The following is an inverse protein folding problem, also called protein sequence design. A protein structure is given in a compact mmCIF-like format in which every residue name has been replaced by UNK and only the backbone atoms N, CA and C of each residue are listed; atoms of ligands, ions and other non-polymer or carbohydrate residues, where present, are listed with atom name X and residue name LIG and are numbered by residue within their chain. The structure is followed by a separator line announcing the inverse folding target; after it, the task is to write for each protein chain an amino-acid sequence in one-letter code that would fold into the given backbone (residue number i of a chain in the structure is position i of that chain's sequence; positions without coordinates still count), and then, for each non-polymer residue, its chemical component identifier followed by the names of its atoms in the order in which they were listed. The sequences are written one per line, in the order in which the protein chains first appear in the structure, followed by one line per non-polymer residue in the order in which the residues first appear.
data_IF_658020742283
#
_entry.id   IF_658020742283
#
_cell.length_a   1.000
_cell.length_b   1.000
_cell.length_c   1.000
_cell.angle_alpha   90.00
_cell.angle_beta   90.00
_cell.angle_gamma   90.00
#
_symmetry.space_group_name_H-M   'P 1'
#
loop_
_entity.id
_entity.type
_entity.pdbx_description
1 polymer ?
#
# COMPACT_ATOMS: atom_id res chain seq x y z
N UNK A 1 21.13 -0.50 0.49
CA UNK A 1 20.36 -1.36 1.58
C UNK A 1 18.74 -0.79 1.20
N UNK A 2 17.69 -1.50 1.54
CA UNK A 2 16.21 -1.36 1.14
C UNK A 2 15.85 -2.28 2.47
N UNK A 3 14.64 -1.51 3.43
CA UNK A 3 14.48 -1.96 4.25
C UNK A 3 12.65 -2.17 3.78
N UNK A 4 11.96 -2.92 4.13
CA UNK A 4 10.33 -3.48 3.43
C UNK A 4 9.62 -3.75 4.47
N UNK A 5 8.64 -2.40 4.19
CA UNK A 5 7.65 -1.85 5.40
C UNK A 5 6.27 -3.17 4.50
N UNK A 6 5.42 -4.67 5.21
CA UNK A 6 5.04 -5.02 3.72
C UNK A 6 5.59 -5.87 3.07
N UNK A 7 4.39 -6.66 2.94
CA UNK A 7 4.69 -8.12 2.03
C UNK A 7 4.57 -7.26 0.27
N UNK A 8 3.94 -6.41 0.19
CA UNK A 8 3.43 -6.41 -1.46
C UNK A 8 5.28 -5.38 -1.97
N UNK A 9 5.70 -4.60 -1.12
CA UNK A 9 7.01 -3.82 -1.69
C UNK A 9 7.99 -4.87 -1.82
N UNK A 10 7.91 -5.93 -1.28
CA UNK A 10 9.02 -6.95 -1.13
C UNK A 10 8.49 -7.91 -2.49
N UNK A 11 7.18 -8.09 -2.35
CA UNK A 11 6.31 -8.82 -3.56
C UNK A 11 6.90 -7.93 -5.42
N UNK A 12 7.16 -6.64 -5.08
CA UNK A 12 7.57 -5.86 -6.04
C UNK A 12 8.76 -5.73 -6.34
N UNK A 13 9.78 -5.44 -5.34
CA UNK A 13 11.05 -5.35 -6.00
C UNK A 13 12.01 -6.47 -5.66
N UNK A 14 11.73 -7.77 -5.15
CA UNK A 14 12.01 -9.24 -5.11
C UNK A 14 13.09 -9.67 -6.36
N UNK A 15 12.34 -9.30 -7.41
CA UNK A 15 12.42 -9.62 -8.95
C UNK A 15 14.09 -8.76 -9.15
N UNK A 16 13.54 -7.62 -8.95
CA UNK A 16 14.54 -6.82 -9.31
C UNK A 16 16.07 -6.31 -8.36
N UNK A 17 15.74 -6.61 -7.24
CA UNK A 17 16.77 -5.74 -5.35
C UNK A 17 16.60 -6.98 -4.47
N UNK A 18 16.46 -8.16 -5.08
CA UNK A 18 16.45 -9.14 -3.73
C UNK A 18 17.46 -9.22 -3.28
N UNK A 19 19.11 -9.21 -3.47
CA UNK A 19 20.14 -8.83 -3.21
C UNK A 19 19.90 -8.01 -1.85
N UNK A 20 19.61 -6.36 -2.37
CA UNK A 20 19.75 -5.54 -1.61
C UNK A 20 18.82 -5.20 -0.36
N UNK A 21 17.81 -6.44 -0.09
CA UNK A 21 16.85 -6.16 1.26
C UNK A 21 17.76 -6.56 2.48
N UNK A 22 17.79 -5.73 3.59
CA UNK A 22 18.31 -6.05 4.50
C UNK A 22 17.29 -6.59 5.18
N UNK A 23 15.83 -6.52 5.69
CA UNK A 23 14.94 -6.66 6.42
C UNK A 23 13.75 -6.32 5.99
N UNK A 24 12.33 -7.41 5.80
CA UNK A 24 10.95 -7.38 5.50
C UNK A 24 10.12 -7.62 6.73
N UNK A 25 9.15 -6.61 6.82
CA UNK A 25 8.64 -6.84 8.20
C UNK A 25 7.11 -6.77 7.44
N UNK A 26 6.61 -7.82 8.10
CA UNK A 26 4.72 -8.58 7.61
C UNK A 26 3.92 -7.97 8.27
N UNK A 27 2.91 -8.40 8.14
CA UNK A 27 1.42 -7.94 8.93
C UNK A 27 1.24 -6.52 9.39
N UNK A 28 1.98 -4.91 9.20
CA UNK A 28 2.30 -3.84 9.50
C UNK A 28 0.42 -3.21 9.17
N UNK A 29 -0.27 -3.84 8.49
CA UNK A 29 -1.13 -3.36 7.84
C UNK A 29 -2.75 -4.10 8.42
N UNK A 30 -2.91 -5.37 8.75
CA UNK A 30 -3.75 -5.51 9.38
C UNK A 30 -4.87 -5.26 10.60
N UNK A 31 -4.20 -4.16 11.25
CA UNK A 31 -4.81 -3.44 12.18
C UNK A 31 -4.16 -1.95 12.13
N UNK A 32 -4.50 -0.59 12.06
CA UNK A 32 -4.21 0.29 12.42
C UNK A 32 -3.13 0.71 13.02
N UNK A 33 -2.18 0.77 12.33
CA UNK A 33 -0.30 0.80 12.72
C UNK A 33 -0.20 2.03 14.15
N UNK A 34 -0.08 1.17 15.73
CA UNK A 34 0.31 1.87 16.63
C UNK A 34 1.53 2.19 16.24
N UNK A 35 2.35 3.30 17.85
CA UNK A 35 3.20 3.82 18.03
C UNK A 35 4.13 2.47 18.57
N UNK A 36 3.45 2.00 19.53
CA UNK A 36 4.27 0.55 19.51
C UNK A 36 5.06 -0.69 18.55
N UNK A 37 3.93 -0.59 17.24
CA UNK A 37 4.40 -1.70 16.07
C UNK A 37 5.67 -1.02 15.49
N UNK A 38 5.63 0.57 15.51
CA UNK A 38 6.80 1.07 15.09
C UNK A 38 7.73 1.01 15.83
N UNK A 39 7.70 1.00 16.80
CA UNK A 39 8.90 0.88 17.81
C UNK A 39 9.75 -0.46 18.10
N UNK A 40 8.90 -1.28 17.37
CA UNK A 40 9.24 -2.49 17.15
C UNK A 40 10.51 -2.76 15.97
N UNK A 41 9.66 -2.05 14.86
CA UNK A 41 10.51 -1.98 13.49
C UNK A 41 11.47 -0.98 13.95
N UNK A 42 11.47 0.03 14.24
CA UNK A 42 12.74 0.99 14.92
C UNK A 42 13.75 0.01 15.47
N UNK A 43 13.51 -0.74 16.32
CA UNK A 43 14.38 -1.42 17.59
C UNK A 43 15.24 -2.50 16.58
N UNK A 44 14.12 -3.40 15.47
CA UNK A 44 14.59 -4.10 14.91
C UNK A 44 15.87 -3.77 13.52
N UNK A 45 15.33 -2.05 13.17
CA UNK A 45 16.22 -1.48 12.56
C UNK A 45 17.42 -1.59 12.84
N UNK A 46 17.64 -0.85 14.55
CA UNK A 46 18.82 -0.49 15.04
C UNK A 46 19.71 -1.77 15.80
N UNK A 47 19.05 -2.61 15.62
CA UNK A 47 19.51 -3.67 15.97
C UNK A 47 20.42 -4.90 14.91
N UNK A 48 19.92 -4.51 13.52
CA UNK A 48 20.26 -5.04 12.37
C UNK A 48 21.84 -4.81 12.16
N UNK A 49 22.74 -3.88 13.01
CA UNK A 49 23.72 -3.75 12.92
C UNK A 49 24.62 -2.90 11.75
N UNK A 50 23.34 -2.56 10.74
CA UNK A 50 23.95 -1.82 9.34
C UNK A 50 24.13 0.04 9.82
N UNK A 51 25.40 0.13 9.64
CA UNK A 51 25.38 1.68 9.86
C UNK A 51 24.96 1.97 8.69
N UNK A 52 24.24 3.58 8.67
CA UNK A 52 23.95 4.03 7.26
C UNK A 52 24.51 5.40 7.22
N UNK A 53 24.95 6.29 6.51
CA UNK A 53 25.08 7.60 6.66
C UNK A 53 23.52 8.57 6.54
N UNK A 54 23.40 8.43 5.27
CA UNK A 54 22.23 8.89 4.57
C UNK A 54 20.98 7.89 4.11
N UNK A 55 19.58 7.99 4.57
CA UNK A 55 18.37 6.87 4.10
C UNK A 55 17.10 8.01 3.82
N UNK A 56 16.37 7.34 3.20
CA UNK A 56 15.10 8.19 2.71
C UNK A 56 14.01 7.20 3.02
N UNK A 57 13.26 7.52 3.87
CA UNK A 57 11.37 6.73 3.97
C UNK A 57 10.73 7.61 2.37
N UNK A 58 10.23 6.50 1.32
CA UNK A 58 9.23 6.74 0.76
C UNK A 58 7.95 6.10 1.09
N UNK A 59 7.25 7.30 1.48
CA UNK A 59 5.75 6.75 1.37
C UNK A 59 4.44 7.54 0.97
N UNK A 60 3.43 7.58 0.95
CA UNK A 60 2.33 7.99 0.17
C UNK A 60 1.28 8.93 1.15
N UNK A 61 1.91 10.15 0.91
CA UNK A 61 0.88 11.10 1.18
C UNK A 61 -0.54 11.81 0.78
N UNK A 62 -1.00 11.49 1.83
CA UNK A 62 -2.82 11.76 1.78
C UNK A 62 -2.54 13.12 1.71
N UNK A 63 -3.20 13.68 0.19
CA UNK A 63 -3.83 15.04 -0.23
C UNK A 63 -5.17 15.16 -0.18
N UNK A 64 -6.10 14.37 -0.72
CA UNK A 64 -7.77 14.24 -0.93
C UNK A 64 -7.87 13.05 -0.64
N UNK A 65 -9.29 12.61 -0.88
CA UNK A 65 -9.60 11.09 -0.99
C UNK A 65 -9.42 10.86 -2.65
N UNK A 66 -9.23 11.36 -3.75
CA UNK A 66 -9.30 10.78 -5.27
C UNK A 66 -7.49 10.83 -5.43
N UNK A 67 -6.53 11.93 -4.22
CA UNK A 67 -5.18 11.73 -5.09
C UNK A 67 -4.75 11.88 -3.76
N UNK A 68 -3.49 11.41 -3.98
CA UNK A 68 -2.13 10.74 -3.28
C UNK A 68 -0.75 11.49 -3.73
N UNK A 69 0.08 11.69 -2.96
CA UNK A 69 1.47 12.32 -4.12
C UNK A 69 2.34 11.11 -3.05
N UNK A 70 3.35 10.14 -3.80
CA UNK A 70 4.79 9.79 -3.28
C UNK A 70 5.54 10.86 -3.09
N UNK A 71 5.73 10.80 -1.60
CA UNK A 71 7.06 12.14 -0.50
C UNK A 71 8.00 10.52 -0.65
N UNK A 72 8.88 11.68 -1.00
CA UNK A 72 10.62 11.27 0.06
C UNK A 72 11.01 11.93 1.01
N UNK A 73 10.99 11.38 2.62
CA UNK A 73 11.59 12.24 3.77
C UNK A 73 13.45 11.44 3.71
N UNK A 74 14.21 12.26 3.72
CA UNK A 74 14.96 12.00 4.42
C UNK A 74 15.54 11.87 6.11
N UNK A 75 16.52 10.85 6.28
CA UNK A 75 16.64 10.50 7.32
C UNK A 75 18.30 10.29 7.43
N UNK A 76 18.78 10.84 8.82
CA UNK A 76 20.25 11.35 9.07
C UNK A 76 20.94 10.08 9.97
N UNK A 77 22.14 10.09 9.34
CA UNK A 77 23.16 9.51 10.65
C UNK A 77 23.07 9.85 11.68
N UNK A 78 24.21 9.46 13.19
CA UNK A 78 24.00 10.03 14.51
C UNK A 78 25.33 11.33 13.87
N UNK A 79 26.53 10.52 13.06
CA UNK A 79 27.54 11.18 12.71
C UNK A 79 26.82 12.88 11.60
N UNK A 80 26.10 12.28 10.24
CA UNK A 80 25.82 13.30 9.86
C UNK A 80 25.01 14.04 10.46
N UNK A 81 24.07 14.17 11.62
CA UNK A 81 23.86 15.35 12.28
C UNK A 81 24.86 15.80 13.18
N UNK A 82 25.59 15.22 14.12
CA UNK A 82 27.11 15.90 14.55
C UNK A 82 27.57 16.83 13.95
N UNK A 83 27.94 16.29 12.79
CA UNK A 83 28.71 16.97 11.78
C UNK A 83 28.02 18.19 10.96
N UNK A 84 26.84 18.94 11.39
CA UNK A 84 25.98 19.49 10.72
C UNK A 84 26.52 21.26 11.03
N UNK A 85 26.76 22.40 10.47
CA UNK A 85 27.49 23.52 10.63
C UNK A 85 26.43 24.43 11.47
N UNK A 86 25.08 23.95 11.83
CA UNK A 86 24.15 24.65 12.50
C UNK A 86 24.18 23.84 13.71
N UNK A 87 24.53 22.68 14.11
CA UNK A 87 24.50 22.04 15.04
C UNK A 87 25.38 23.34 16.56
N UNK A 88 26.53 23.74 15.86
CA UNK A 88 26.85 24.47 16.65
C UNK A 88 25.80 25.66 17.71
N UNK A 89 25.12 25.99 16.98
CA UNK A 89 23.51 26.81 17.26
C UNK A 89 23.30 26.67 18.63
N UNK A 90 23.15 24.73 18.77
CA UNK A 90 22.19 24.41 20.03
C UNK A 90 23.49 23.76 21.25
N UNK A 91 23.49 24.43 22.66
CA UNK A 91 24.20 24.37 23.48
C UNK A 91 23.88 22.71 24.81
N UNK A 92 25.05 22.75 25.28
CA UNK A 92 24.68 21.38 26.14
C UNK A 92 23.74 20.44 25.33
N UNK A 93 24.26 19.76 24.27
CA UNK A 93 24.09 18.62 23.77
C UNK A 93 24.85 17.59 24.03
N UNK A 94 24.61 16.55 25.06
CA UNK A 94 25.09 15.34 25.34
C UNK A 94 25.08 14.63 24.09
N UNK A 95 26.44 13.64 24.55
CA UNK A 95 25.87 12.54 23.42
C UNK A 95 24.79 11.86 23.01
N UNK A 96 24.72 11.36 24.83
CA UNK A 96 23.89 10.26 24.77
C UNK A 96 22.45 11.05 24.44
N UNK A 97 21.88 12.08 24.79
CA UNK A 97 20.77 12.83 24.30
C UNK A 97 20.80 12.76 22.71
N UNK A 98 22.07 13.38 22.48
CA UNK A 98 21.34 13.13 20.77
C UNK A 98 21.04 11.73 20.13
N UNK A 99 21.97 10.65 20.68
CA UNK A 99 21.16 9.53 20.23
C UNK A 99 19.85 8.82 20.60
N UNK A 100 19.49 9.41 21.73
CA UNK A 100 18.22 9.60 22.04
C UNK A 100 17.17 9.95 21.05
N UNK A 101 17.40 11.06 20.55
CA UNK A 101 16.69 12.00 20.11
C UNK A 101 16.71 11.40 18.85
N UNK A 102 18.01 10.66 18.13
CA UNK A 102 17.67 10.02 16.97
C UNK A 102 16.68 9.17 16.96
N UNK A 103 17.05 7.93 17.88
CA UNK A 103 16.02 6.76 17.64
C UNK A 103 14.85 6.77 17.47
N UNK A 104 14.47 7.97 18.53
CA UNK A 104 13.52 8.79 18.73
C UNK A 104 12.56 9.30 17.40
N UNK A 105 13.29 10.05 16.36
CA UNK A 105 13.09 10.47 15.75
C UNK A 105 12.79 9.58 14.22
N UNK A 106 13.72 8.80 14.26
CA UNK A 106 13.77 7.74 13.39
C UNK A 106 12.19 6.73 13.63
N UNK A 107 11.61 6.11 14.45
CA UNK A 107 10.53 5.93 15.05
C UNK A 107 9.30 6.76 14.44
N UNK A 108 9.33 8.16 15.14
CA UNK A 108 8.66 9.00 15.00
C UNK A 108 8.21 9.29 13.37
N UNK A 109 9.27 9.41 12.52
CA UNK A 109 9.29 9.67 10.86
C UNK A 109 8.99 8.51 10.13
N UNK A 110 8.76 7.06 10.66
CA UNK A 110 8.76 5.89 10.41
C UNK A 110 6.83 6.03 10.91
N UNK A 111 6.38 6.25 11.83
CA UNK A 111 5.28 6.31 12.21
C UNK A 111 4.35 7.32 11.20
N UNK A 112 4.89 8.51 11.11
CA UNK A 112 4.72 9.48 10.32
C UNK A 112 3.99 8.96 9.02
N UNK A 113 5.20 8.54 8.28
CA UNK A 113 4.88 7.89 7.08
C UNK A 113 3.65 6.72 7.08
N UNK A 114 3.85 6.26 7.73
CA UNK A 114 2.78 4.85 7.95
C UNK A 114 1.48 5.25 7.97
N UNK A 115 1.21 6.29 8.79
CA UNK A 115 -0.22 6.41 9.06
C UNK A 115 -0.86 7.22 7.53
N UNK A 116 -0.25 7.91 7.15
CA UNK A 116 -0.11 8.39 6.00
C UNK A 116 -0.12 7.95 4.81
N UNK A 117 0.38 6.95 4.49
CA UNK A 117 0.38 6.14 3.68
C UNK A 117 -0.89 4.71 4.11
N UNK A 118 -1.50 4.62 5.10
CA UNK A 118 -2.33 3.80 5.16
C UNK A 118 -3.48 4.77 5.12
N UNK A 119 -4.09 6.04 5.15
CA UNK A 119 -4.93 6.96 4.89
C UNK A 119 -4.94 7.09 3.36
N UNK A 120 -4.03 7.30 2.36
CA UNK A 120 -3.88 6.77 1.10
C UNK A 120 -4.83 5.85 0.79
N UNK A 121 -4.09 4.81 0.96
CA UNK A 121 -4.22 3.25 0.65
C UNK A 121 -5.51 3.47 0.43
N UNK A 122 -6.32 3.58 2.08
CA UNK A 122 -7.70 3.21 2.29
C UNK A 122 -8.88 4.33 1.19
N UNK A 123 -8.21 5.50 0.89
CA UNK A 123 -9.03 6.36 0.27
C UNK A 123 -8.68 5.63 -1.54
N UNK A 124 -7.66 5.30 -1.90
CA UNK A 124 -7.42 4.91 -3.25
C UNK A 124 -8.08 3.44 -3.80
N UNK A 125 -8.40 2.52 -1.97
CA UNK A 125 -9.34 1.02 -2.27
C UNK A 125 -10.85 1.39 -2.09
N UNK A 126 -11.12 2.53 -1.56
CA UNK A 126 -12.96 3.28 -1.71
C UNK A 126 -13.05 3.34 -3.22
N UNK A 127 -11.82 4.44 -3.79
CA UNK A 127 -12.24 4.97 -5.20
C UNK A 127 -12.65 3.40 -6.54
N UNK A 128 -11.08 2.49 -6.09
CA UNK A 128 -10.94 1.96 -6.81
C UNK A 128 -12.60 0.66 -6.99
N UNK A 129 -12.94 0.52 -5.49
CA UNK A 129 -14.34 -0.32 -5.22
C UNK A 129 -15.50 0.18 -5.88
N UNK A 130 -15.50 1.23 -5.71
CA UNK A 130 -16.78 2.43 -6.46
C UNK A 130 -17.00 2.50 -7.83
N UNK A 131 -15.25 2.11 -8.65
CA UNK A 131 -15.63 1.77 -10.25
C UNK A 131 -15.50 0.65 -10.31
N UNK A 132 -15.12 -0.62 -9.43
CA UNK A 132 -15.45 -1.64 -9.76
C UNK A 132 -17.39 -1.97 -9.55
N UNK A 133 -18.02 -1.36 -8.68
CA UNK A 133 -19.04 -1.28 -8.74
C UNK A 133 -19.92 -0.60 -9.83
N UNK A 134 -19.65 0.25 -10.27
CA UNK A 134 -20.21 0.53 -11.42
C UNK A 134 -20.25 -0.10 -12.69
N UNK A 135 -18.66 -0.56 -13.04
CA UNK A 135 -18.22 -1.83 -14.47
C UNK A 135 -19.30 -3.02 -14.02
N UNK A 136 -19.32 -3.33 -12.81
CA UNK A 136 -19.89 -4.49 -12.35
C UNK A 136 -21.43 -4.19 -12.84
N UNK A 137 -22.23 -2.89 -12.85
CA UNK A 137 -23.48 -2.66 -13.10
C UNK A 137 -23.90 -2.84 -14.17
N UNK A 138 -22.65 -2.22 -14.78
CA UNK A 138 -22.71 -1.97 -17.05
C UNK A 138 -22.62 -3.39 -17.08
N UNK A 139 -21.96 -4.28 -16.81
CA UNK A 139 -22.22 -5.80 -17.30
C UNK A 139 -22.98 -6.25 -16.92
N UNK A 140 -23.87 -6.57 -15.59
CA UNK A 140 -24.88 -6.87 -15.43
C UNK A 140 -26.16 -6.28 -16.36
N UNK A 141 -26.24 -5.00 -16.58
CA UNK A 141 -26.91 -4.46 -18.03
C UNK A 141 -27.17 -5.56 -19.19
N UNK A 142 -25.78 -5.43 -19.39
CA UNK A 142 -25.85 -5.98 -20.99
C UNK A 142 -25.65 -7.56 -20.77
N UNK A 143 -25.09 -8.32 -19.57
CA UNK A 143 -25.86 -9.49 -19.50
C UNK A 143 -27.45 -9.95 -19.34
N UNK A 144 -28.50 -8.98 -19.24
CA UNK A 144 -29.32 -8.68 -18.57
C UNK A 144 -30.29 -8.83 -19.69
N UNK A 145 -29.56 -8.09 -20.89
CA UNK A 145 -30.59 -8.32 -22.14
C UNK A 145 -29.45 -9.09 -22.95
N UNK A 146 -28.75 -10.22 -22.74
CA UNK A 146 -28.08 -11.23 -23.74
C UNK A 146 -29.40 -12.65 -23.12
N UNK A 147 -29.36 -12.50 -21.70
CA UNK A 147 -30.72 -13.32 -21.05
C UNK A 147 -31.40 -13.14 -21.76
N UNK A 148 -32.41 -12.46 -22.00
CA UNK A 148 -33.91 -11.36 -22.08
C UNK A 148 -33.93 -12.22 -23.59
N UNK A 149 -32.57 -12.34 -24.76
CA UNK A 149 -33.22 -12.39 -26.29
C UNK A 149 -32.52 -13.82 -25.99
N UNK A 150 -32.13 -14.71 -25.01
CA UNK A 150 -31.20 -15.93 -25.43
C UNK A 150 -33.18 -16.49 -25.13
N UNK A 151 -33.11 -16.84 -24.16
CA UNK A 151 -34.67 -16.94 -23.04
C UNK A 151 -35.86 -16.29 -24.30
N UNK A 152 -35.55 -15.97 -24.77
CA UNK A 152 -37.11 -15.41 -26.14
C UNK A 152 -36.79 -16.50 -27.47
N UNK A 153 -35.70 -16.43 -27.84
CA UNK A 153 -34.78 -17.70 -28.67
C UNK A 153 -35.00 -18.79 -28.41
N UNK A 154 -35.07 -19.45 -26.89
CA UNK A 154 -34.80 -20.38 -26.88
C UNK A 154 -36.70 -21.27 -26.28
N UNK A 155 -37.23 -20.19 -26.11
CA UNK A 155 -38.82 -20.34 -26.09
C UNK A 155 -39.46 -20.17 -27.72
N UNK A 156 -38.74 -19.66 -28.91
CA UNK A 156 -39.50 -19.93 -29.91
C UNK A 156 -38.75 -21.44 -30.55
N UNK A 157 -37.37 -21.43 -30.42
CA UNK A 157 -37.41 -22.68 -31.30
C UNK A 157 -38.05 -23.57 -30.36
N UNK A 158 -38.21 -24.08 -29.11
CA UNK A 158 -39.31 -24.81 -28.70
C UNK A 158 -40.47 -25.08 -29.26
N UNK A 159 -41.31 -23.85 -29.39
CA UNK A 159 -42.44 -23.56 -30.02
C UNK A 159 -42.23 -24.36 -31.27
N UNK A 160 -41.15 -23.55 -32.14
CA UNK A 160 -41.26 -23.99 -33.35
C UNK A 160 -41.09 -25.73 -33.84
N UNK A 161 -40.27 -26.31 -33.21
CA UNK A 161 -40.28 -27.91 -32.49
C UNK A 161 -41.28 -28.19 -32.39
N UNK A 162 -42.19 -27.94 -31.47
CA UNK A 162 -43.66 -28.58 -30.95
C UNK A 162 -44.38 -28.64 -32.65
N UNK A 163 -44.22 -27.00 -33.08
CA UNK A 163 -45.48 -27.02 -34.18
C UNK A 163 -44.87 -27.68 -35.78
N UNK A 164 -43.68 -28.45 -35.87
CA UNK A 164 -43.08 -29.32 -36.92
C UNK A 164 -43.38 -30.60 -36.34
N UNK A 165 -43.24 -30.90 -35.37
CA UNK A 165 -43.68 -31.97 -35.02
C UNK A 165 -44.96 -32.64 -34.64
N UNK A 166 -45.84 -31.77 -34.44
CA UNK A 166 -47.25 -32.02 -34.94
C UNK A 166 -47.69 -32.26 -36.36
N UNK A 167 -47.19 -31.41 -37.90
CA UNK A 167 -47.56 -31.45 -38.62
C UNK A 167 -47.08 -32.32 -39.64
N UNK A 168 -45.81 -32.98 -38.58
CA UNK A 168 -44.83 -34.68 -39.16
C UNK A 168 -46.35 -35.68 -38.92
N UNK A 169 -47.10 -35.52 -38.56
CA UNK A 169 -48.02 -36.68 -37.74
C UNK A 169 -49.58 -36.85 -38.55
N UNK A 170 -49.82 -35.41 -38.88
CA UNK A 170 -50.57 -35.51 -40.41
C UNK A 170 -50.26 -36.27 -41.95
#
# INVERSE_FOLDING_TARGET
MLVGISDKIRGVLYRTHSDQFLVAFKEVRRKLPTFGDVSVIALELLNSGYEFDDGSINFNQFRSVISYKTEEKSIFSLNTIASAESMSTYDDIDADVLQNYQEYNLANSIYYSLKESTTSEQSARMTAMDNTSKNASEIIDELTLTFNCTRQAVITKELTEIVFGAVALD
#
